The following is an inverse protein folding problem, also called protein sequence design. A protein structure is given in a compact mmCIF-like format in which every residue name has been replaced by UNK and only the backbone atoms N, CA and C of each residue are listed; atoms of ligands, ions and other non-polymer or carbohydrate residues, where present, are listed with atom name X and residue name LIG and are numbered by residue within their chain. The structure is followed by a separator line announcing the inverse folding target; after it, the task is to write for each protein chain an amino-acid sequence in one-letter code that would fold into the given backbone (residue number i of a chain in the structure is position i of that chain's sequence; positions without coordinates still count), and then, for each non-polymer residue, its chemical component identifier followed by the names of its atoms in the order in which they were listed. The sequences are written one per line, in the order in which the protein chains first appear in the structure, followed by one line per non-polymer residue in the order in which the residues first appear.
data_IF_059921842451
#
_entry.id   IF_059921842451
#
_cell.length_a   1.000
_cell.length_b   1.000
_cell.length_c   1.000
_cell.angle_alpha   90.00
_cell.angle_beta   90.00
_cell.angle_gamma   90.00
#
_symmetry.space_group_name_H-M   'P 1'
#
loop_
_entity.id
_entity.type
_entity.pdbx_description
1 polymer ?
#
# COMPACT_ATOMS: atom_id res chain seq x y z
N UNK A 1 4.60 6.25 -7.49
CA UNK A 1 3.75 5.45 -6.51
C UNK A 1 4.48 3.86 -6.82
N UNK A 2 4.71 3.09 -6.11
CA UNK A 2 5.07 1.61 -6.48
C UNK A 2 3.63 0.64 -6.93
N UNK A 3 3.83 -0.70 -7.36
CA UNK A 3 2.88 -1.14 -7.04
C UNK A 3 1.88 -1.07 -5.93
N UNK A 4 0.57 -1.90 -6.15
CA UNK A 4 0.13 -2.36 -4.85
C UNK A 4 1.02 -3.62 -4.37
N UNK A 5 1.01 -3.75 -3.02
CA UNK A 5 1.62 -5.12 -1.99
C UNK A 5 0.26 -5.91 -2.51
N UNK A 6 0.67 -7.29 -2.42
CA UNK A 6 -0.83 -8.18 -2.07
C UNK A 6 -1.42 -7.96 -1.17
N UNK A 7 -2.68 -8.18 -1.25
CA UNK A 7 -3.28 -7.66 0.00
C UNK A 7 -3.33 -8.68 1.66
N UNK A 8 -2.96 -8.12 2.27
CA UNK A 8 -2.67 -8.82 3.87
C UNK A 8 -3.44 -9.73 3.74
N UNK A 9 -4.44 -10.35 3.39
CA UNK A 9 -5.44 -11.26 3.25
C UNK A 9 -5.72 -11.85 2.31
N UNK A 10 -5.75 -13.76 2.24
CA UNK A 10 -6.00 -14.36 1.32
C UNK A 10 -7.51 -14.70 1.08
N UNK A 11 -8.21 -13.98 1.87
CA UNK A 11 -9.96 -14.45 2.10
C UNK A 11 -10.28 -13.11 2.45
N UNK A 12 -11.25 -12.91 2.19
CA UNK A 12 -12.13 -11.98 3.13
C UNK A 12 -11.77 -10.32 2.52
N UNK A 13 -11.82 -9.62 3.46
CA UNK A 13 -11.29 -8.28 3.77
C UNK A 13 -10.34 -8.06 4.07
N UNK A 14 -9.25 -7.28 3.34
CA UNK A 14 -7.52 -6.98 4.01
C UNK A 14 -7.76 -5.34 3.65
N UNK A 15 -6.56 -5.56 3.38
CA UNK A 15 -5.62 -4.64 3.03
C UNK A 15 -4.87 -4.36 1.86
N UNK A 16 -4.28 -3.50 1.64
CA UNK A 16 -3.19 -3.34 0.63
C UNK A 16 -2.81 -1.96 0.56
N UNK A 17 -1.05 -1.93 0.27
CA UNK A 17 -0.38 -0.42 0.69
C UNK A 17 0.33 -0.72 -0.50
N UNK A 18 0.97 0.94 -0.90
CA UNK A 18 1.33 1.36 -2.11
C UNK A 18 2.52 2.30 -1.31
N UNK A 19 3.74 2.67 -1.92
CA UNK A 19 4.46 3.95 -1.14
C UNK A 19 5.06 4.64 -2.64
N UNK A 20 5.34 5.24 -2.45
CA UNK A 20 5.86 6.65 -3.85
C UNK A 20 7.36 6.80 -2.88
N UNK A 21 8.33 7.21 -3.90
CA UNK A 21 9.35 7.11 -3.36
C UNK A 21 9.69 8.83 -4.26
N UNK A 22 10.16 9.91 -3.07
CA UNK A 22 9.98 11.12 -3.73
C UNK A 22 11.57 10.78 -4.68
N UNK A 23 11.74 10.17 -5.87
CA UNK A 23 12.72 10.17 -6.92
C UNK A 23 12.84 11.03 -8.08
N UNK A 24 11.48 11.76 -8.45
CA UNK A 24 11.21 11.85 -9.73
C UNK A 24 11.26 13.70 -9.44
N UNK A 25 11.77 14.52 -9.36
CA UNK A 25 13.32 14.58 -9.08
C UNK A 25 13.79 14.00 -7.49
N UNK A 26 14.57 13.53 -7.76
CA UNK A 26 15.21 13.18 -6.09
C UNK A 26 15.46 14.50 -5.40
N UNK A 27 15.43 14.59 -4.07
CA UNK A 27 15.78 15.96 -3.26
C UNK A 27 17.14 15.71 -3.43
N UNK A 28 17.21 16.68 -3.74
CA UNK A 28 19.06 17.17 -3.52
C UNK A 28 19.19 17.65 -1.89
N UNK A 29 20.54 17.54 -1.66
CA UNK A 29 20.36 17.86 -0.07
C UNK A 29 20.05 19.72 -0.25
N UNK A 30 19.06 19.76 0.76
CA UNK A 30 18.26 20.94 1.10
C UNK A 30 17.24 20.82 -0.14
N UNK A 31 16.67 19.63 -0.70
CA UNK A 31 15.51 19.65 -1.22
C UNK A 31 14.48 19.45 0.04
N UNK A 32 13.12 19.63 -0.71
CA UNK A 32 11.72 19.75 0.45
C UNK A 32 11.45 18.08 -0.31
N UNK A 33 11.29 17.07 1.22
CA UNK A 33 10.97 15.90 1.03
C UNK A 33 9.45 16.13 -0.03
N UNK A 34 8.60 15.31 -0.51
CA UNK A 34 7.73 15.40 -1.57
C UNK A 34 6.25 15.56 -0.29
N UNK A 35 5.49 16.85 -0.56
CA UNK A 35 4.14 17.61 0.15
C UNK A 35 3.28 15.79 0.38
N UNK A 36 2.86 15.50 1.44
CA UNK A 36 2.10 14.39 1.61
C UNK A 36 2.34 13.52 2.03
N UNK A 37 1.46 12.31 2.03
CA UNK A 37 1.96 10.51 2.56
C UNK A 37 2.31 10.06 1.77
N UNK A 38 3.70 9.45 2.16
CA UNK A 38 4.58 8.69 1.32
C UNK A 38 3.66 7.58 1.00
N UNK A 39 2.32 6.56 2.09
CA UNK A 39 2.12 5.79 2.07
C UNK A 39 0.58 5.66 1.82
N UNK A 40 0.48 5.42 0.80
CA UNK A 40 -1.07 4.96 0.88
C UNK A 40 -1.79 3.62 1.22
N UNK A 41 -3.04 3.39 1.59
CA UNK A 41 -3.36 2.62 2.16
C UNK A 41 -4.62 2.23 1.87
N UNK A 42 -5.59 1.26 0.82
CA UNK A 42 -6.74 0.72 0.55
C UNK A 42 -7.18 -0.61 1.14
N UNK A 43 -8.67 -0.55 1.26
CA UNK A 43 -9.41 -1.84 1.51
C UNK A 43 -8.97 -2.82 0.08
N UNK A 44 -8.84 -4.49 0.42
CA UNK A 44 -8.79 -5.03 -0.91
C UNK A 44 -10.02 -6.30 -0.39
N UNK A 45 -10.43 -7.20 -1.39
CA UNK A 45 -11.58 -7.92 -0.95
C UNK A 45 -10.82 -9.35 -2.02
N UNK A 46 -10.56 -10.15 -1.14
CA UNK A 46 -10.26 -11.06 -1.92
C UNK A 46 -11.09 -12.41 -1.82
N UNK A 47 -11.36 -13.82 -2.25
CA UNK A 47 -12.72 -14.93 -2.36
C UNK A 47 -12.69 -15.02 -0.88
N UNK A 48 -14.45 -15.17 -0.86
CA UNK A 48 -14.70 -15.19 0.41
C UNK A 48 -14.06 -16.45 1.40
N UNK A 49 -13.51 -16.05 2.07
CA UNK A 49 -13.21 -17.33 3.51
C UNK A 49 -13.77 -18.46 3.79
N UNK A 50 -13.64 -18.98 3.99
CA UNK A 50 -14.13 -20.50 4.54
C UNK A 50 -13.90 -20.89 6.02
N UNK A 51 -15.25 -21.17 6.38
CA UNK A 51 -15.37 -21.68 7.84
C UNK A 51 -14.13 -22.27 8.44
N UNK A 52 -13.82 -21.21 9.17
CA UNK A 52 -12.60 -21.12 10.22
C UNK A 52 -11.46 -20.49 9.19
N UNK A 53 -11.14 -19.89 8.21
CA UNK A 53 -10.30 -19.38 7.95
C UNK A 53 -9.96 -17.98 8.76
N UNK A 54 -8.86 -17.69 9.26
CA UNK A 54 -8.95 -16.28 9.46
C UNK A 54 -8.61 -15.31 8.97
N UNK A 55 -9.04 -14.13 8.61
CA UNK A 55 -8.97 -12.99 7.65
C UNK A 55 -7.83 -12.20 8.19
#
# INVERSE_FOLDING_TARGET
WSSWTPCSVTCGQGWTNRKRSCDNPKPEVGGMFCRGRDVQKKKCYERMCLHGEMV
#
